data_IF_241012704076
#
_entry.id   IF_241012704076
#
_cell.length_a   1.000
_cell.length_b   1.000
_cell.length_c   1.000
_cell.angle_alpha   90.00
_cell.angle_beta   90.00
_cell.angle_gamma   90.00
#
_symmetry.space_group_name_H-M   'P 1'
#
loop_
_entity.id
_entity.type
_entity.pdbx_description
1 polymer ?
#
# COMPACT_ATOMS: atom_id res chain seq x y z
N UNK A 1 -57.45 -36.22 -34.85
CA UNK A 1 -56.90 -35.29 -35.03
C UNK A 1 -57.57 -34.33 -34.10
N UNK A 2 -57.03 -34.09 -32.47
CA UNK A 2 -57.34 -33.38 -31.49
C UNK A 2 -56.28 -32.09 -31.00
N UNK A 3 -56.43 -31.51 -32.27
CA UNK A 3 -55.52 -30.10 -31.56
C UNK A 3 -57.08 -29.05 -31.25
N UNK A 4 -57.65 -29.02 -30.29
CA UNK A 4 -58.01 -27.64 -29.74
C UNK A 4 -56.98 -26.94 -29.01
N UNK A 5 -56.19 -25.91 -29.97
CA UNK A 5 -55.85 -24.92 -29.59
C UNK A 5 -56.20 -23.88 -28.12
N UNK A 6 -56.21 -24.60 -27.14
CA UNK A 6 -56.88 -23.93 -25.82
C UNK A 6 -55.40 -23.80 -25.13
N UNK A 7 -54.88 -22.74 -25.40
CA UNK A 7 -53.96 -22.14 -24.57
C UNK A 7 -53.96 -20.97 -24.26
N UNK A 8 -54.06 -20.25 -22.93
CA UNK A 8 -54.04 -19.36 -22.42
C UNK A 8 -52.52 -18.57 -22.84
N UNK A 9 -51.53 -18.80 -22.60
CA UNK A 9 -50.21 -18.08 -23.40
C UNK A 9 -49.18 -19.24 -23.42
N UNK A 10 -47.99 -18.52 -23.85
CA UNK A 10 -47.01 -19.36 -24.19
C UNK A 10 -46.00 -18.53 -23.57
N UNK A 11 -45.20 -19.31 -22.60
CA UNK A 11 -43.44 -18.71 -22.29
C UNK A 11 -42.43 -19.43 -22.85
N UNK A 12 -41.74 -18.35 -22.90
CA UNK A 12 -39.83 -18.70 -23.43
C UNK A 12 -39.05 -18.54 -22.20
N UNK A 13 -38.32 -19.59 -22.02
CA UNK A 13 -37.35 -19.49 -20.49
C UNK A 13 -36.00 -20.13 -21.01
N UNK A 14 -34.61 -19.73 -20.33
CA UNK A 14 -33.56 -20.72 -20.38
C UNK A 14 -33.79 -21.72 -19.80
N UNK A 15 -33.13 -22.73 -20.83
CA UNK A 15 -33.36 -24.00 -20.29
C UNK A 15 -31.98 -24.49 -19.63
N UNK A 16 -32.29 -24.80 -18.04
CA UNK A 16 -30.97 -25.67 -17.21
C UNK A 16 -30.68 -27.15 -17.94
N UNK A 17 -29.10 -27.42 -17.73
CA UNK A 17 -28.62 -28.69 -18.38
C UNK A 17 -29.49 -29.47 -17.92
N UNK A 18 -30.27 -29.62 -16.68
CA UNK A 18 -31.06 -30.96 -16.37
C UNK A 18 -32.29 -30.81 -17.03
N UNK A 19 -32.77 -29.85 -17.44
CA UNK A 19 -34.11 -29.83 -18.51
C UNK A 19 -33.57 -30.45 -19.28
N UNK A 20 -32.41 -29.78 -20.36
CA UNK A 20 -32.41 -30.22 -21.51
C UNK A 20 -31.93 -31.57 -21.18
N UNK A 21 -30.90 -32.42 -20.33
CA UNK A 21 -31.63 -33.69 -20.18
C UNK A 21 -32.51 -34.61 -19.69
N UNK A 22 -33.81 -34.12 -19.17
CA UNK A 22 -34.91 -34.50 -19.21
C UNK A 22 -35.93 -34.48 -20.59
N UNK A 23 -35.27 -33.88 -21.47
CA UNK A 23 -35.59 -33.93 -22.66
C UNK A 23 -35.44 -34.98 -23.64
N UNK A 24 -33.75 -35.16 -23.69
CA UNK A 24 -33.41 -35.99 -24.41
C UNK A 24 -33.99 -37.51 -23.63
N UNK A 25 -33.63 -38.23 -25.38
CA UNK A 25 -34.02 -39.86 -25.37
C UNK A 25 -32.78 -40.65 -25.18
N UNK A 26 -31.27 -39.80 -25.16
CA UNK A 26 -29.74 -40.68 -25.42
C UNK A 26 -29.00 -39.35 -25.42
N UNK A 27 -28.03 -39.64 -25.29
CA UNK A 27 -26.70 -38.86 -25.25
C UNK A 27 -26.24 -39.64 -26.73
N UNK A 28 -25.73 -38.34 -27.90
CA UNK A 28 -24.65 -38.55 -29.00
C UNK A 28 -23.17 -38.41 -28.86
N UNK A 29 -22.65 -39.57 -28.54
CA UNK A 29 -21.32 -39.97 -28.08
C UNK A 29 -20.70 -40.16 -29.34
N UNK A 30 -20.65 -40.41 -30.96
CA UNK A 30 -20.14 -40.76 -31.82
C UNK A 30 -20.67 -39.86 -32.90
N UNK A 31 -19.12 -39.20 -33.88
CA UNK A 31 -19.80 -38.16 -34.62
C UNK A 31 -20.01 -38.77 -36.25
N UNK A 32 -20.43 -40.34 -36.24
CA UNK A 32 -20.40 -40.72 -37.39
C UNK A 32 -22.27 -40.66 -37.49
N UNK A 33 -22.76 -40.80 -38.93
CA UNK A 33 -23.97 -40.63 -39.60
C UNK A 33 -24.40 -41.75 -39.93
N UNK A 34 -23.77 -42.21 -40.91
CA UNK A 34 -24.72 -43.52 -41.52
C UNK A 34 -23.78 -44.18 -41.78
N UNK A 35 -23.87 -45.38 -42.30
CA UNK A 35 -23.07 -46.21 -42.88
C UNK A 35 -23.22 -46.28 -44.46
N UNK A 36 -21.81 -45.89 -44.97
CA UNK A 36 -22.20 -45.74 -46.58
C UNK A 36 -22.33 -47.21 -47.64
N UNK A 37 -21.95 -48.39 -46.89
CA UNK A 37 -22.28 -49.67 -47.42
C UNK A 37 -23.71 -50.44 -47.10
N UNK A 38 -24.17 -49.89 -46.32
CA UNK A 38 -25.57 -50.85 -45.49
C UNK A 38 -26.61 -49.69 -45.75
N UNK A 39 -26.08 -48.03 -46.22
CA UNK A 39 -26.92 -47.29 -45.59
C UNK A 39 -28.03 -47.56 -44.53
N UNK A 40 -27.18 -48.04 -43.07
CA UNK A 40 -28.19 -47.80 -41.90
C UNK A 40 -27.18 -46.92 -40.96
N UNK A 41 -27.90 -45.93 -40.35
CA UNK A 41 -27.76 -45.24 -39.22
C UNK A 41 -26.30 -46.17 -38.09
N UNK A 42 -25.50 -45.45 -37.90
CA UNK A 42 -24.71 -45.77 -37.36
C UNK A 42 -25.08 -45.49 -35.31
N UNK A 43 -24.31 -46.35 -34.94
CA UNK A 43 -25.20 -46.29 -33.11
C UNK A 43 -24.30 -45.55 -32.66
N UNK A 44 -25.12 -44.85 -31.44
CA UNK A 44 -24.94 -43.53 -30.88
C UNK A 44 -24.45 -42.59 -31.95
N UNK A 45 -24.83 -42.50 -32.82
CA UNK A 45 -24.26 -41.36 -34.09
C UNK A 45 -25.58 -40.48 -33.82
N UNK A 46 -24.89 -39.16 -34.74
CA UNK A 46 -25.90 -38.40 -35.23
C UNK A 46 -27.72 -38.80 -35.36
N UNK A 47 -27.66 -40.03 -36.32
CA UNK A 47 -29.09 -40.42 -36.64
C UNK A 47 -29.53 -41.71 -36.12
N UNK A 48 -28.69 -42.28 -35.31
CA UNK A 48 -29.12 -43.10 -34.37
C UNK A 48 -30.66 -43.31 -33.98
N UNK A 49 -30.65 -44.57 -34.33
CA UNK A 49 -32.36 -45.47 -34.18
C UNK A 49 -32.61 -45.80 -32.65
N UNK A 50 -31.61 -45.77 -31.72
CA UNK A 50 -32.06 -46.40 -30.28
C UNK A 50 -32.37 -44.77 -29.59
N UNK A 51 -31.68 -43.64 -29.92
CA UNK A 51 -32.28 -42.49 -29.05
C UNK A 51 -33.18 -41.73 -30.19
N UNK A 52 -33.31 -41.83 -31.61
CA UNK A 52 -34.40 -40.60 -32.16
C UNK A 52 -35.51 -41.82 -32.30
N UNK A 53 -35.45 -43.36 -32.47
CA UNK A 53 -36.24 -43.94 -32.80
C UNK A 53 -36.10 -44.44 -34.30
N UNK A 54 -37.08 -45.34 -34.79
CA UNK A 54 -36.66 -46.55 -35.97
C UNK A 54 -36.39 -45.44 -37.24
N UNK A 55 -35.92 -45.78 -38.07
CA UNK A 55 -36.04 -45.13 -39.59
C UNK A 55 -37.49 -45.45 -40.40
N UNK A 56 -37.68 -46.63 -39.94
CA UNK A 56 -39.00 -47.65 -40.74
C UNK A 56 -40.12 -47.37 -39.70
N UNK A 57 -41.17 -47.36 -40.24
CA UNK A 57 -42.14 -47.82 -39.27
C UNK A 57 -42.38 -49.22 -38.65
N UNK A 58 -42.72 -49.05 -37.64
CA UNK A 58 -42.51 -50.62 -36.06
C UNK A 58 -41.33 -51.28 -37.03
N UNK A 59 -40.31 -51.07 -37.06
CA UNK A 59 -38.98 -51.61 -37.57
C UNK A 59 -37.80 -51.08 -36.66
N UNK A 60 -37.18 -52.08 -35.79
CA UNK A 60 -35.84 -52.35 -35.03
C UNK A 60 -35.41 -52.00 -36.16
N UNK A 61 -33.73 -51.60 -35.71
CA UNK A 61 -32.28 -51.11 -36.14
C UNK A 61 -31.95 -52.71 -36.91
N UNK A 62 -32.18 -53.81 -35.80
CA UNK A 62 -31.32 -54.95 -36.03
C UNK A 62 -32.73 -55.76 -36.93
N UNK A 63 -34.19 -55.17 -37.11
CA UNK A 63 -34.63 -56.13 -37.66
C UNK A 63 -35.38 -57.32 -37.31
N UNK A 64 -35.08 -58.02 -35.61
CA UNK A 64 -35.69 -58.34 -34.78
C UNK A 64 -36.99 -58.54 -34.91
N UNK A 65 -37.48 -57.57 -34.39
CA UNK A 65 -39.00 -56.69 -34.50
C UNK A 65 -39.54 -56.40 -35.51
N UNK A 66 -40.50 -56.76 -36.04
CA UNK A 66 -40.91 -55.73 -37.26
C UNK A 66 -42.62 -55.86 -37.41
N UNK A 67 -43.16 -54.80 -38.05
CA UNK A 67 -44.24 -55.18 -37.78
C UNK A 67 -45.39 -54.18 -36.79
N UNK A 68 -46.47 -53.82 -36.97
CA UNK A 68 -47.56 -52.92 -35.63
C UNK A 68 -47.16 -53.63 -34.44
N UNK A 69 -47.60 -54.86 -34.53
CA UNK A 69 -47.92 -55.85 -33.60
C UNK A 69 -47.07 -55.88 -32.15
N UNK A 70 -45.84 -55.37 -32.52
CA UNK A 70 -44.70 -54.84 -31.12
C UNK A 70 -44.67 -53.75 -31.40
N UNK A 71 -45.47 -52.76 -31.06
CA UNK A 71 -45.79 -51.27 -31.06
C UNK A 71 -45.08 -51.27 -29.44
N UNK A 72 -44.21 -50.20 -29.42
CA UNK A 72 -44.05 -49.83 -27.93
C UNK A 72 -43.06 -50.95 -27.52
N UNK A 73 -42.51 -52.23 -28.01
CA UNK A 73 -41.66 -52.64 -27.37
C UNK A 73 -40.24 -51.99 -27.78
N UNK A 74 -39.00 -51.91 -26.90
CA UNK A 74 -37.81 -51.63 -26.98
C UNK A 74 -37.06 -53.04 -27.07
N UNK A 75 -36.31 -52.78 -28.30
CA UNK A 75 -35.43 -54.19 -28.39
C UNK A 75 -33.90 -54.62 -27.62
N UNK A 76 -34.09 -55.84 -27.30
CA UNK A 76 -33.22 -56.14 -26.11
C UNK A 76 -31.79 -56.49 -26.95
N UNK A 77 -31.88 -56.20 -28.38
CA UNK A 77 -30.40 -56.62 -28.89
C UNK A 77 -30.11 -55.24 -29.31
N UNK A 78 -31.26 -54.22 -30.07
CA UNK A 78 -30.54 -52.89 -30.56
C UNK A 78 -31.07 -51.35 -29.64
N UNK A 79 -31.90 -52.06 -28.45
CA UNK A 79 -32.26 -50.78 -27.56
C UNK A 79 -33.25 -50.30 -28.38
N UNK A 80 -33.40 -50.37 -29.72
CA UNK A 80 -34.72 -49.30 -30.51
C UNK A 80 -36.37 -50.00 -30.07
N UNK A 81 -36.74 -48.49 -29.86
CA UNK A 81 -38.00 -48.91 -29.85
C UNK A 81 -39.14 -48.91 -30.82
N UNK A 82 -39.86 -49.89 -31.00
CA UNK A 82 -40.85 -50.12 -32.16
C UNK A 82 -41.89 -49.04 -32.17
N UNK A 83 -41.75 -48.11 -32.97
CA UNK A 83 -42.87 -46.73 -32.99
C UNK A 83 -42.93 -46.56 -34.38
N UNK A 84 -43.31 -45.46 -34.90
CA UNK A 84 -43.98 -44.45 -36.46
C UNK A 84 -42.16 -44.15 -36.45
N UNK A 85 -42.47 -44.10 -37.60
CA UNK A 85 -40.38 -43.14 -37.75
C UNK A 85 -41.39 -41.39 -37.80
N UNK A 86 -42.25 -41.45 -37.35
CA UNK A 86 -42.57 -39.73 -37.07
C UNK A 86 -42.06 -39.39 -35.96
N UNK A 87 -41.47 -40.55 -34.87
CA UNK A 87 -41.18 -39.97 -33.35
C UNK A 87 -39.87 -39.17 -33.86
N UNK A 88 -38.89 -39.72 -34.76
CA UNK A 88 -37.51 -38.92 -35.42
C UNK A 88 -37.79 -37.01 -35.27
N UNK A 89 -39.14 -36.91 -35.34
CA UNK A 89 -39.02 -35.47 -34.95
C UNK A 89 -39.19 -34.66 -34.22
N UNK A 90 -39.65 -35.58 -33.25
CA UNK A 90 -39.84 -34.92 -31.98
C UNK A 90 -39.00 -35.45 -31.13
N UNK A 91 -38.52 -36.80 -30.78
CA UNK A 91 -37.48 -36.86 -30.09
C UNK A 91 -35.96 -35.98 -30.19
N UNK A 92 -35.63 -35.43 -29.34
CA UNK A 92 -34.55 -35.03 -29.02
C UNK A 92 -33.01 -35.81 -28.38
N UNK A 93 -31.79 -35.36 -28.74
CA UNK A 93 -30.66 -36.04 -28.46
C UNK A 93 -29.91 -34.75 -27.55
N UNK A 94 -29.03 -35.38 -26.87
CA UNK A 94 -27.90 -34.50 -26.23
C UNK A 94 -26.45 -34.46 -26.48
N UNK A 95 -25.41 -33.85 -25.87
CA UNK A 95 -24.21 -34.37 -26.47
C UNK A 95 -23.62 -33.53 -24.46
N UNK A 96 -23.74 -34.55 -24.25
CA UNK A 96 -22.55 -33.93 -22.18
C UNK A 96 -21.26 -33.89 -22.98
N UNK A 97 -21.10 -32.09 -22.83
CA UNK A 97 -19.64 -31.98 -22.43
C UNK A 97 -18.51 -31.46 -21.61
N UNK A 98 -17.58 -31.92 -21.98
CA UNK A 98 -16.46 -32.63 -20.99
C UNK A 98 -16.16 -31.40 -20.28
N UNK A 99 -16.55 -30.19 -20.31
CA UNK A 99 -16.05 -28.69 -20.19
C UNK A 99 -17.37 -27.96 -20.14
N UNK A 100 -18.15 -27.09 -19.20
CA UNK A 100 -18.80 -26.10 -19.30
C UNK A 100 -18.58 -25.07 -20.74
N UNK A 101 -19.65 -24.69 -22.06
CA UNK A 101 -19.43 -23.99 -22.36
C UNK A 101 -20.40 -22.48 -22.68
N UNK A 102 -20.07 -21.50 -22.59
CA UNK A 102 -21.32 -20.18 -23.28
C UNK A 102 -21.66 -20.43 -24.19
N UNK A 103 -23.37 -20.08 -24.25
CA UNK A 103 -24.12 -19.57 -25.38
C UNK A 103 -23.61 -18.13 -25.85
N UNK A 104 -23.28 -18.25 -27.46
CA UNK A 104 -22.74 -17.03 -28.22
C UNK A 104 -23.83 -15.98 -27.99
N UNK A 105 -24.94 -16.21 -27.80
CA UNK A 105 -26.19 -15.04 -27.61
C UNK A 105 -25.40 -14.12 -26.40
N UNK A 106 -25.28 -14.78 -24.96
CA UNK A 106 -25.12 -13.66 -24.59
C UNK A 106 -23.72 -13.17 -24.28
N UNK A 107 -22.76 -13.86 -24.76
CA UNK A 107 -22.06 -13.11 -25.04
C UNK A 107 -21.85 -12.13 -26.16
N UNK A 108 -21.82 -12.45 -27.35
CA UNK A 108 -21.54 -11.20 -28.78
C UNK A 108 -22.57 -10.82 -28.56
N UNK A 109 -24.25 -10.95 -28.23
CA UNK A 109 -25.40 -10.26 -28.58
C UNK A 109 -24.88 -9.07 -28.11
N UNK A 110 -25.17 -7.64 -28.98
CA UNK A 110 -25.23 -6.24 -28.36
C UNK A 110 -26.55 -5.75 -27.74
N UNK A 111 -26.46 -5.24 -26.46
CA UNK A 111 -25.19 -5.50 -25.18
C UNK A 111 -24.99 -6.83 -24.95
N UNK A 112 -24.11 -7.22 -24.23
CA UNK A 112 -23.60 -8.46 -24.16
C UNK A 112 -23.79 -8.89 -22.32
N UNK A 113 -24.70 -9.28 -22.32
CA UNK A 113 -26.10 -10.32 -21.29
C UNK A 113 -25.00 -10.56 -20.07
N UNK A 114 -23.76 -11.11 -20.32
CA UNK A 114 -22.53 -12.01 -19.50
C UNK A 114 -21.68 -10.40 -18.83
N UNK A 115 -21.60 -9.64 -19.96
CA UNK A 115 -20.70 -8.82 -19.51
C UNK A 115 -21.25 -7.34 -18.81
N UNK A 116 -22.35 -7.69 -19.11
CA UNK A 116 -23.24 -6.28 -18.25
C UNK A 116 -23.54 -6.93 -16.63
N UNK A 117 -23.49 -8.30 -16.61
CA UNK A 117 -23.58 -9.05 -15.35
C UNK A 117 -23.05 -9.23 -14.27
N UNK A 118 -21.77 -8.84 -15.47
CA UNK A 118 -20.24 -9.28 -14.38
C UNK A 118 -19.27 -7.77 -14.50
N UNK A 119 -19.95 -6.91 -14.92
CA UNK A 119 -19.72 -5.10 -15.19
C UNK A 119 -18.20 -5.63 -16.31
N UNK A 120 -18.27 -6.17 -17.15
CA UNK A 120 -16.54 -6.73 -17.72
C UNK A 120 -17.17 -6.21 -19.18
N UNK A 121 -16.27 -5.41 -20.08
CA UNK A 121 -16.12 -4.90 -21.14
C UNK A 121 -16.47 -6.66 -22.26
N UNK A 122 -16.64 -6.19 -23.49
CA UNK A 122 -17.27 -8.16 -24.08
C UNK A 122 -15.87 -8.01 -24.85
N UNK A 123 -14.44 -7.19 -24.34
CA UNK A 123 -13.65 -7.55 -25.12
C UNK A 123 -13.00 -8.36 -24.06
N UNK A 124 -12.71 -8.32 -22.83
CA UNK A 124 -12.60 -8.62 -21.67
C UNK A 124 -13.03 -9.88 -21.63
N UNK A 125 -14.80 -10.41 -21.49
CA UNK A 125 -15.15 -11.32 -21.45
C UNK A 125 -14.57 -12.04 -22.77
N UNK A 126 -14.57 -12.05 -23.83
CA UNK A 126 -13.90 -12.67 -24.71
C UNK A 126 -12.48 -13.20 -24.27
N UNK A 127 -11.35 -12.72 -23.65
CA UNK A 127 -10.46 -13.20 -23.70
C UNK A 127 -10.42 -14.15 -22.15
N UNK A 128 -11.22 -14.44 -21.23
CA UNK A 128 -11.08 -15.33 -20.57
C UNK A 128 -11.72 -16.18 -21.25
N UNK A 129 -13.27 -16.29 -21.96
CA UNK A 129 -14.05 -17.41 -23.05
C UNK A 129 -12.94 -17.90 -23.60
N UNK A 130 -11.98 -17.35 -24.37
CA UNK A 130 -11.19 -18.30 -25.84
C UNK A 130 -9.78 -18.36 -24.26
N UNK A 131 -9.71 -18.69 -23.53
CA UNK A 131 -8.51 -18.71 -22.81
C UNK A 131 -7.29 -17.95 -23.07
N UNK A 132 -7.16 -16.45 -23.41
CA UNK A 132 -6.51 -15.93 -23.54
C UNK A 132 -6.26 -14.98 -22.02
N UNK A 133 -6.75 -14.71 -21.30
CA UNK A 133 -6.04 -14.35 -19.88
C UNK A 133 -7.15 -15.00 -18.92
N UNK A 134 -6.30 -15.32 -17.51
CA UNK A 134 -7.27 -15.86 -16.36
C UNK A 134 -8.04 -14.23 -15.54
N UNK A 135 -8.54 -15.06 -15.20
CA UNK A 135 -9.71 -14.47 -14.63
C UNK A 135 -9.68 -15.34 -12.66
N UNK A 136 -9.94 -13.75 -11.60
CA UNK A 136 -9.55 -14.46 -10.35
C UNK A 136 -11.00 -14.58 -10.27
N UNK A 137 -11.39 -15.71 -10.00
CA UNK A 137 -12.65 -16.44 -9.41
C UNK A 137 -12.96 -16.39 -8.03
N UNK A 138 -12.14 -16.39 -6.88
CA UNK A 138 -12.12 -16.35 -5.71
C UNK A 138 -10.69 -15.79 -5.22
N UNK A 139 -11.13 -15.05 -3.59
CA UNK A 139 -9.92 -14.48 -3.13
C UNK A 139 -10.12 -14.84 -1.39
N UNK A 140 -8.98 -15.43 -0.65
CA UNK A 140 -9.41 -15.67 0.54
C UNK A 140 -8.13 -14.30 1.40
N UNK A 141 -9.59 -13.66 1.93
CA UNK A 141 -8.82 -12.12 2.66
C UNK A 141 -8.12 -12.25 3.97
N UNK A 142 -8.63 -13.44 4.68
CA UNK A 142 -7.54 -13.99 6.15
C UNK A 142 -5.93 -14.42 5.41
N UNK A 143 -6.19 -14.96 4.53
CA UNK A 143 -4.76 -15.30 3.97
C UNK A 143 -4.33 -14.16 3.40
N UNK A 144 -4.96 -13.37 2.53
CA UNK A 144 -4.30 -11.89 2.01
C UNK A 144 -4.03 -11.38 3.45
N UNK A 145 -4.37 -11.25 4.12
CA UNK A 145 -4.17 -10.00 5.61
C UNK A 145 -2.99 -10.36 6.03
N UNK A 146 -2.98 -11.95 6.18
CA UNK A 146 -1.79 -12.75 7.21
C UNK A 146 -0.74 -12.80 5.84
N UNK A 147 -0.73 -12.79 4.87
CA UNK A 147 0.23 -12.49 3.73
C UNK A 147 1.12 -10.80 3.86
N UNK A 148 -0.03 -9.94 3.60
CA UNK A 148 0.45 -8.67 4.01
C UNK A 148 1.16 -8.16 5.16
N UNK A 149 0.92 -9.15 6.30
CA UNK A 149 1.79 -8.87 7.52
C UNK A 149 2.90 -9.70 7.42
N UNK A 150 3.05 -10.16 7.35
CA UNK A 150 4.28 -11.23 6.98
C UNK A 150 5.20 -10.61 6.04
N UNK A 151 4.47 -9.81 4.87
CA UNK A 151 5.43 -9.19 3.95
C UNK A 151 5.76 -7.99 5.01
N UNK A 152 4.80 -7.09 5.46
CA UNK A 152 5.79 -5.86 6.19
C UNK A 152 6.45 -6.72 7.56
N UNK A 153 6.27 -7.36 8.26
CA UNK A 153 7.49 -7.84 9.04
C UNK A 153 8.79 -8.40 8.06
N UNK A 154 8.63 -8.94 7.44
CA UNK A 154 10.20 -9.12 6.35
C UNK A 154 10.61 -8.04 5.79
N UNK A 155 10.11 -7.47 5.47
CA UNK A 155 10.28 -6.19 4.89
C UNK A 155 11.36 -5.23 5.95
N UNK A 156 10.21 -5.32 7.65
CA UNK A 156 11.20 -4.68 8.60
C UNK A 156 12.43 -5.06 9.20
N UNK A 157 12.13 -6.92 9.16
CA UNK A 157 13.45 -7.42 9.53
C UNK A 157 14.83 -7.34 8.51
N UNK A 158 14.45 -7.22 7.32
CA UNK A 158 15.26 -6.49 6.35
C UNK A 158 16.21 -5.73 6.54
N UNK A 159 15.34 -4.16 6.72
CA UNK A 159 15.72 -3.05 7.08
C UNK A 159 15.97 -3.21 8.17
N UNK A 160 15.93 -3.98 9.21
CA UNK A 160 17.08 -3.88 10.38
C UNK A 160 18.11 -4.68 10.23
N UNK A 161 18.18 -5.69 9.63
CA UNK A 161 19.63 -6.51 9.68
C UNK A 161 20.26 -5.46 8.81
N UNK A 162 20.14 -4.90 8.13
CA UNK A 162 21.12 -4.33 6.78
C UNK A 162 21.12 -2.53 7.78
N UNK A 163 20.26 -2.17 8.18
CA UNK A 163 20.56 -1.05 9.71
C UNK A 163 21.95 -1.81 10.44
N UNK A 164 21.73 -2.28 10.51
CA UNK A 164 22.89 -2.71 12.22
C UNK A 164 23.96 -3.07 12.06
N UNK A 165 24.24 -3.18 10.45
CA UNK A 165 25.59 -2.54 9.64
C UNK A 165 26.00 -1.27 10.02
N UNK A 166 25.36 -0.35 9.81
CA UNK A 166 25.44 1.14 9.55
C UNK A 166 25.07 1.49 11.20
N UNK A 167 24.23 1.51 11.34
CA UNK A 167 23.80 2.02 12.83
C UNK A 167 24.70 2.32 14.09
N UNK A 168 25.67 0.99 14.23
CA UNK A 168 26.11 1.53 15.67
C UNK A 168 27.21 2.59 15.07
N UNK A 169 28.25 2.62 14.18
CA UNK A 169 28.91 3.30 13.67
C UNK A 169 27.94 5.44 13.86
N UNK A 170 26.94 5.30 13.62
CA UNK A 170 26.34 6.42 13.70
C UNK A 170 25.88 6.71 15.40
N UNK A 171 25.49 5.84 15.95
CA UNK A 171 25.63 6.23 16.68
C UNK A 171 26.53 6.32 18.12
N UNK A 172 27.73 5.82 17.34
CA UNK A 172 28.79 6.19 17.93
C UNK A 172 29.50 7.64 17.48
N UNK A 173 29.19 8.00 16.74
CA UNK A 173 29.38 9.51 16.06
C UNK A 173 28.24 10.76 16.82
N UNK A 174 27.53 10.16 16.55
CA UNK A 174 26.41 11.12 17.67
C UNK A 174 26.82 11.10 18.51
N UNK A 175 26.87 10.43 19.43
CA UNK A 175 27.58 10.40 21.05
C UNK A 175 28.75 11.15 21.11
N UNK A 176 29.81 10.67 20.15
CA UNK A 176 31.06 11.59 20.26
C UNK A 176 30.68 13.39 19.70
N UNK A 177 29.86 13.60 19.03
CA UNK A 177 28.93 15.01 19.05
C UNK A 177 28.84 15.32 20.16
N UNK A 178 27.84 15.00 20.66
CA UNK A 178 27.17 15.29 22.13
C UNK A 178 28.23 15.38 23.45
N UNK A 179 29.28 14.27 23.29
CA UNK A 179 30.46 14.46 24.27
C UNK A 179 31.22 15.50 24.11
N UNK A 180 31.41 16.05 22.88
CA UNK A 180 32.32 17.42 22.39
C UNK A 180 31.31 18.43 22.94
N UNK A 181 30.12 18.09 22.64
CA UNK A 181 29.35 19.76 22.75
C UNK A 181 29.16 19.79 24.18
N UNK A 182 29.33 19.53 24.94
CA UNK A 182 29.26 19.09 26.68
C UNK A 182 30.40 19.30 26.98
N UNK A 183 31.57 19.00 26.75
CA UNK A 183 32.92 19.79 26.80
C UNK A 183 33.32 21.06 26.27
N UNK A 184 32.31 21.45 25.22
CA UNK A 184 32.83 22.56 24.57
C UNK A 184 31.97 23.66 25.67
N UNK A 185 30.46 23.52 26.06
CA UNK A 185 30.07 24.49 26.67
C UNK A 185 30.48 24.21 28.02
N UNK A 186 30.99 23.25 28.90
CA UNK A 186 31.67 23.27 30.15
C UNK A 186 32.52 24.78 29.71
N UNK A 187 33.90 24.10 29.11
CA UNK A 187 34.84 25.12 28.54
C UNK A 187 34.39 26.50 28.82
N UNK A 188 33.26 27.14 28.10
CA UNK A 188 32.41 28.40 28.60
C UNK A 188 31.56 28.80 29.42
N UNK A 189 31.28 27.96 30.53
CA UNK A 189 30.70 28.15 31.52
C UNK A 189 31.96 28.51 32.49
N UNK A 190 33.12 27.65 32.86
CA UNK A 190 34.46 27.60 33.68
C UNK A 190 34.52 29.39 33.21
N UNK A 191 35.24 29.96 31.95
CA UNK A 191 35.59 31.21 31.37
C UNK A 191 34.65 32.27 31.94
N UNK A 192 33.17 31.86 31.23
CA UNK A 192 32.38 32.99 31.68
C UNK A 192 32.42 33.53 33.53
N UNK A 193 32.22 32.08 33.85
CA UNK A 193 32.30 32.15 35.41
C UNK A 193 33.30 33.21 36.24
N UNK A 194 34.67 32.52 35.70
CA UNK A 194 35.86 33.32 35.61
C UNK A 194 35.89 34.88 35.17
N UNK A 195 35.45 35.27 34.24
CA UNK A 195 35.02 36.65 33.86
C UNK A 195 34.43 37.64 34.93
N UNK A 196 32.90 36.88 35.17
CA UNK A 196 32.56 36.88 36.29
C UNK A 196 32.92 37.42 37.46
N UNK A 197 34.04 36.45 38.13
CA UNK A 197 34.52 36.50 39.37
C UNK A 197 35.37 37.73 39.34
N UNK A 198 35.71 38.18 38.54
CA UNK A 198 36.58 39.09 37.61
C UNK A 198 35.70 40.30 38.06
N UNK A 199 35.27 40.59 37.26
CA UNK A 199 33.65 41.78 37.37
C UNK A 199 33.25 42.35 38.41
N UNK A 200 32.73 41.34 39.38
CA UNK A 200 32.22 40.99 40.56
C UNK A 200 33.34 42.33 41.45
N UNK A 201 34.85 41.35 41.41
CA UNK A 201 35.57 42.58 42.29
C UNK A 201 36.30 43.55 41.84
N UNK A 202 36.34 43.81 40.36
CA UNK A 202 36.72 45.17 39.85
C UNK A 202 35.21 46.22 40.33
N UNK A 203 34.10 45.66 39.95
CA UNK A 203 32.94 46.07 40.53
C UNK A 203 33.01 46.95 42.04
N UNK A 204 33.36 45.99 43.03
CA UNK A 204 33.06 46.14 43.95
C UNK A 204 33.78 47.15 44.48
N UNK A 205 35.71 47.00 43.94
CA UNK A 205 36.46 48.16 44.11
C UNK A 205 36.10 49.62 43.51
N UNK A 206 35.54 49.56 42.49
CA UNK A 206 34.92 50.92 41.84
C UNK A 206 34.05 51.19 42.41
N UNK A 207 33.25 50.20 42.97
CA UNK A 207 31.87 50.80 43.95
C UNK A 207 32.26 51.19 45.53
N UNK A 208 33.10 50.78 46.06
CA UNK A 208 33.94 51.33 47.29
C UNK A 208 34.41 52.66 46.98
N UNK A 209 35.44 52.85 46.04
CA UNK A 209 35.87 54.46 45.67
C UNK A 209 34.77 55.16 45.28
N UNK A 210 33.59 54.87 45.13
CA UNK A 210 32.62 55.54 44.14
C UNK A 210 32.02 56.20 46.04
N UNK A 211 31.46 55.18 46.58
CA UNK A 211 30.88 55.37 48.05
C UNK A 211 31.66 56.08 48.84
N UNK A 212 33.02 56.55 48.66
CA UNK A 212 34.43 56.79 49.56
C UNK A 212 33.91 58.43 49.12
N UNK A 213 33.96 58.48 47.49
CA UNK A 213 33.73 59.31 46.98
C UNK A 213 32.84 60.56 47.21
N UNK A 214 31.63 59.49 47.02
CA UNK A 214 30.33 60.57 47.40
C UNK A 214 29.94 60.64 48.78
N UNK A 215 30.34 59.64 49.80
CA UNK A 215 30.67 60.40 51.11
C UNK A 215 31.10 61.43 51.94
N UNK A 216 32.25 61.65 50.76
CA UNK A 216 33.21 62.51 51.04
C UNK A 216 32.60 64.15 50.12
N UNK A 217 32.32 63.84 49.30
CA UNK A 217 31.40 64.64 48.44
C UNK A 217 30.34 65.65 49.38
N UNK A 218 28.90 64.55 49.86
CA UNK A 218 28.00 64.82 50.65
C UNK A 218 28.31 65.33 52.20
N UNK A 219 28.98 65.00 52.78
CA UNK A 219 30.08 65.38 54.32
C UNK A 219 30.29 66.37 53.87
N UNK A 220 30.70 67.12 53.02
CA UNK A 220 31.61 68.28 52.78
C UNK A 220 30.32 69.35 51.98
N UNK A 221 29.24 69.26 51.76
CA UNK A 221 28.10 69.85 51.16
C UNK A 221 28.60 71.33 51.82
N UNK A 222 28.47 72.15 50.65
CA UNK A 222 29.00 73.83 51.35
C UNK A 222 29.54 74.04 51.73
N UNK A 223 30.71 73.15 52.07
CA UNK A 223 32.25 73.77 52.78
C UNK A 223 33.47 73.97 51.39
N UNK A 224 34.29 74.48 52.46
CA UNK A 224 35.59 74.92 51.71
C UNK A 224 36.61 73.88 52.07
N UNK A 225 36.90 72.88 50.98
CA UNK A 225 37.50 71.83 50.67
C UNK A 225 38.89 71.81 51.02
N UNK A 226 40.28 71.16 52.15
CA UNK A 226 41.02 71.22 52.51
C UNK A 226 42.12 70.43 51.88
N UNK A 227 41.08 69.23 51.16
CA UNK A 227 42.02 69.02 50.20
C UNK A 227 41.05 68.03 49.12
N UNK A 228 41.49 68.60 47.75
CA UNK A 228 40.94 67.96 46.58
C UNK A 228 39.97 66.88 46.42
N UNK A 229 38.90 67.02 46.17
CA UNK A 229 38.12 65.34 45.57
C UNK A 229 38.60 64.98 44.30
N UNK A 230 39.59 63.68 44.57
CA UNK A 230 40.23 62.84 43.64
C UNK A 230 39.24 61.43 43.33
N UNK A 231 38.70 61.50 41.92
CA UNK A 231 37.55 60.32 41.48
C UNK A 231 38.15 59.38 40.73
N UNK A 232 38.89 58.33 41.02
CA UNK A 232 39.44 57.73 39.37
C UNK A 232 40.75 58.12 39.37
N UNK A 233 41.57 58.89 39.49
CA UNK A 233 43.07 59.94 39.18
C UNK A 233 42.28 60.70 38.41
N UNK A 234 40.73 61.26 38.32
CA UNK A 234 40.24 62.83 37.89
C UNK A 234 40.23 63.73 39.25
N UNK A 235 40.94 65.24 39.47
CA UNK A 235 40.31 65.85 40.19
C UNK A 235 38.99 66.73 39.60
N UNK A 236 38.62 65.92 40.47
CA UNK A 236 36.90 66.93 40.10
C UNK A 236 36.42 68.13 40.91
N UNK A 237 37.20 68.26 42.06
CA UNK A 237 37.32 69.73 43.06
C UNK A 237 38.97 70.00 43.15
N UNK A 238 39.41 71.32 43.26
CA UNK A 238 40.76 71.47 43.75
C UNK A 238 40.79 72.12 45.01
N UNK A 239 41.70 71.78 45.78
CA UNK A 239 42.08 72.36 47.16
C UNK A 239 41.47 73.80 46.96
N UNK A 240 40.65 74.09 48.29
CA UNK A 240 40.05 75.41 48.54
C UNK A 240 38.67 75.66 47.54
N UNK A 241 38.31 74.40 46.66
CA UNK A 241 36.93 74.74 46.18
C UNK A 241 35.87 74.16 46.92
N UNK A 242 34.85 75.54 46.49
CA UNK A 242 33.29 74.44 47.32
C UNK A 242 32.60 73.67 46.32
N UNK A 243 31.74 72.71 47.65
CA UNK A 243 31.31 72.11 46.84
C UNK A 243 29.99 72.10 46.38
N UNK A 244 29.65 72.26 44.99
CA UNK A 244 28.14 72.57 45.02
C UNK A 244 27.56 71.32 44.38
N UNK A 245 26.33 71.81 44.59
CA UNK A 245 25.12 70.94 44.05
C UNK A 245 25.87 70.06 42.59
N UNK A 246 26.13 70.88 41.50
CA UNK A 246 26.72 70.11 40.34
C UNK A 246 28.04 69.31 40.77
N UNK A 247 29.00 69.91 41.42
CA UNK A 247 30.20 68.48 42.04
C UNK A 247 29.22 66.99 42.10
N UNK A 248 28.67 67.37 43.08
CA UNK A 248 27.95 66.09 43.65
C UNK A 248 27.59 65.38 42.22
N UNK A 249 26.70 65.56 41.34
CA UNK A 249 26.15 65.06 40.13
C UNK A 249 27.23 64.86 39.43
N UNK A 250 28.14 64.98 39.04
CA UNK A 250 29.78 65.41 38.15
C UNK A 250 30.21 64.16 38.54
N UNK A 251 30.31 63.66 40.35
CA UNK A 251 30.95 62.65 40.96
C UNK A 251 29.96 61.25 40.44
N UNK A 252 28.72 61.96 40.51
CA UNK A 252 27.56 60.50 40.42
C UNK A 252 27.90 60.18 39.28
N UNK A 253 27.31 61.12 38.02
CA UNK A 253 27.76 60.97 36.59
C UNK A 253 29.15 60.17 36.06
N UNK A 254 30.51 60.82 36.82
CA UNK A 254 31.45 60.38 36.10
C UNK A 254 31.90 58.60 36.65
N UNK A 255 30.99 58.38 37.75
CA UNK A 255 31.21 56.95 38.51
C UNK A 255 30.03 56.08 37.87
N UNK A 256 29.09 56.55 37.35
CA UNK A 256 27.99 55.64 36.44
C UNK A 256 28.65 55.66 35.26
N UNK A 257 29.28 56.42 34.45
CA UNK A 257 29.49 56.07 33.35
C UNK A 257 31.12 55.50 33.22
N UNK A 258 32.17 55.22 34.43
CA UNK A 258 32.71 54.09 34.07
C UNK A 258 32.15 52.53 34.87
N UNK A 259 31.44 52.74 35.80
CA UNK A 259 30.42 51.33 35.67
C UNK A 259 29.99 50.90 34.30
N UNK A 260 29.32 51.69 33.93
CA UNK A 260 28.34 51.37 32.44
C UNK A 260 29.27 51.05 31.33
N UNK A 261 30.82 51.74 31.50
CA UNK A 261 31.69 51.50 30.32
C UNK A 261 32.13 49.97 30.68
N UNK A 262 32.49 49.53 32.22
CA UNK A 262 33.08 48.51 32.45
C UNK A 262 32.26 47.18 32.23
N UNK A 263 30.57 47.09 32.84
CA UNK A 263 29.58 46.81 31.81
C UNK A 263 29.66 46.08 30.89
N UNK A 264 29.90 46.86 29.97
CA UNK A 264 30.32 46.84 28.50
C UNK A 264 31.45 46.55 28.26
N UNK A 265 32.20 46.56 28.72
CA UNK A 265 33.51 45.86 28.52
C UNK A 265 33.56 44.81 28.79
N UNK A 266 32.71 43.88 29.87
CA UNK A 266 32.51 42.39 30.21
C UNK A 266 31.87 41.92 29.87
N UNK A 267 30.94 42.51 29.07
CA UNK A 267 29.67 42.14 28.37
C UNK A 267 30.27 41.81 26.92
N UNK A 268 30.90 42.79 26.18
CA UNK A 268 31.90 42.35 25.47
C UNK A 268 33.03 41.36 25.33
N UNK A 269 33.53 41.12 26.50
CA UNK A 269 34.42 39.97 26.57
C UNK A 269 33.79 39.02 27.07
N UNK A 270 32.43 38.61 27.29
CA UNK A 270 31.56 37.50 27.34
C UNK A 270 31.40 37.62 26.08
N UNK A 271 30.82 38.01 25.24
CA UNK A 271 30.20 38.21 24.09
C UNK A 271 31.46 37.01 23.17
N UNK A 272 32.37 38.02 23.16
CA UNK A 272 33.76 37.47 22.26
C UNK A 272 34.21 36.01 22.62
N UNK A 273 34.06 35.13 24.11
CA UNK A 273 34.55 33.84 24.39
C UNK A 273 33.56 33.06 24.15
N UNK A 274 31.88 33.57 24.14
CA UNK A 274 31.07 32.88 23.48
C UNK A 274 31.17 32.78 22.26
N UNK A 275 30.89 33.31 21.58
CA UNK A 275 31.79 33.61 20.07
C UNK A 275 32.78 32.51 19.31
N UNK A 276 33.94 32.27 20.32
CA UNK A 276 34.88 31.86 19.65
C UNK A 276 34.47 30.32 20.00
N UNK A 277 33.75 30.08 21.14
CA UNK A 277 33.37 28.41 21.16
C UNK A 277 32.08 28.05 20.39
N UNK A 278 31.44 29.21 19.54
CA UNK A 278 30.28 28.61 19.07
C UNK A 278 30.88 28.37 17.35
N UNK A 279 32.16 29.09 17.42
CA UNK A 279 32.61 28.77 15.74
C UNK A 279 33.14 27.63 16.27
N UNK A 280 34.06 26.97 17.53
CA UNK A 280 34.33 25.84 17.76
C UNK A 280 33.63 24.92 17.68
N UNK A 281 32.08 25.21 17.91
CA UNK A 281 30.88 24.10 17.83
C UNK A 281 30.74 23.86 16.48
N UNK A 282 30.64 25.34 15.95
CA UNK A 282 30.48 24.85 14.28
C UNK A 282 31.38 24.09 13.46
N UNK A 283 33.15 24.26 13.87
CA UNK A 283 33.93 23.89 13.00
C UNK A 283 33.86 22.39 12.91
N UNK A 284 33.62 21.53 14.91
CA UNK A 284 33.09 20.26 15.58
C UNK A 284 32.14 19.66 14.36
N UNK A 285 31.03 20.81 14.73
CA UNK A 285 29.82 20.11 13.98
C UNK A 285 30.08 20.01 12.33
N UNK A 286 30.91 20.78 11.57
CA UNK A 286 31.24 20.41 10.00
C UNK A 286 32.07 19.38 9.83
N UNK A 287 33.12 18.78 10.68
CA UNK A 287 33.85 18.11 10.44
C UNK A 287 33.05 16.48 10.85
N UNK A 288 32.04 16.32 12.16
CA UNK A 288 31.50 15.44 12.02
C UNK A 288 30.08 15.27 10.97
N UNK A 289 29.70 16.21 11.12
CA UNK A 289 28.47 16.23 9.86
C UNK A 289 28.78 15.76 8.48
N UNK A 290 30.59 15.71 8.21
CA UNK A 290 30.85 15.37 6.87
C UNK A 290 31.22 13.52 7.17
N UNK A 291 31.30 13.44 8.26
CA UNK A 291 31.28 11.72 8.60
C UNK A 291 29.59 11.36 8.73
N UNK A 292 28.71 11.73 9.13
CA UNK A 292 27.61 11.15 9.97
C UNK A 292 26.77 11.68 8.66
N UNK A 293 26.14 12.53 7.71
CA UNK A 293 26.12 12.74 6.28
C UNK A 293 26.00 11.10 5.23
N UNK A 294 27.28 11.25 4.92
CA UNK A 294 27.05 9.81 3.63
C UNK A 294 26.56 8.41 4.43
N UNK A 295 26.58 8.79 6.02
CA UNK A 295 26.15 7.51 6.87
C UNK A 295 24.80 7.50 6.54
N UNK A 296 23.89 8.80 6.82
CA UNK A 296 22.70 8.86 6.92
C UNK A 296 21.91 8.95 5.49
N UNK A 297 22.61 9.26 4.47
CA UNK A 297 22.06 8.79 2.89
C UNK A 297 22.03 7.79 2.82
N UNK A 298 23.24 6.81 3.09
CA UNK A 298 23.51 5.23 2.88
C UNK A 298 22.26 4.72 3.60
N UNK A 299 21.86 5.03 5.29
CA UNK A 299 20.73 4.49 5.46
C UNK A 299 19.36 4.60 4.76
N UNK A 300 19.18 5.51 4.32
CA UNK A 300 18.34 6.26 3.83
C UNK A 300 17.95 5.41 2.41
N UNK A 301 18.94 5.31 1.26
CA UNK A 301 19.53 4.73 0.11
C UNK A 301 18.57 3.29 0.66
N UNK A 302 19.49 2.64 1.56
CA UNK A 302 19.52 0.91 2.17
C UNK A 302 17.37 0.77 2.52
N UNK A 303 16.94 2.15 2.89
CA UNK A 303 15.69 1.66 2.90
C UNK A 303 14.67 1.66 2.00
N UNK A 304 15.25 2.72 1.75
CA UNK A 304 14.44 3.16 0.06
C UNK A 304 14.48 1.59 -1.17
N UNK A 305 15.74 1.27 -1.33
CA UNK A 305 15.57 0.15 -2.26
C UNK A 305 14.79 -1.40 -1.31
N UNK A 306 14.70 -1.23 0.09
CA UNK A 306 14.31 -2.18 0.84
C UNK A 306 12.72 -1.85 0.52
N UNK A 307 12.43 -0.94 0.99
CA UNK A 307 10.64 -0.71 0.41
C UNK A 307 10.51 -0.75 -1.01
N UNK A 308 11.56 -0.56 -1.81
CA UNK A 308 10.73 -0.54 -3.02
C UNK A 308 10.91 -2.16 -3.74
N UNK A 309 11.87 -2.85 -3.52
CA UNK A 309 11.62 -4.53 -3.46
C UNK A 309 10.55 -5.20 -2.95
N UNK A 310 9.87 -5.08 -1.87
CA UNK A 310 8.60 -5.24 -1.23
C UNK A 310 7.37 -5.08 -1.81
N UNK A 311 7.41 -3.20 -2.23
CA UNK A 311 6.56 -2.22 -2.35
C UNK A 311 5.40 -3.14 -3.82
N UNK A 312 5.99 -3.87 -4.59
CA UNK A 312 5.89 -4.77 -5.84
C UNK A 312 4.97 -5.61 -5.32
N UNK A 313 5.37 -6.35 -4.35
CA UNK A 313 4.47 -7.80 -4.04
C UNK A 313 3.29 -7.36 -2.70
N UNK A 314 3.45 -6.00 -2.35
CA UNK A 314 2.31 -5.63 -1.30
C UNK A 314 1.22 -5.52 -2.20
N UNK A 315 1.91 -4.49 -3.11
CA UNK A 315 1.29 -3.66 -4.17
C UNK A 315 -0.09 -5.30 -5.23
N UNK A 316 1.12 -5.96 -4.98
CA UNK A 316 0.38 -7.18 -6.12
C UNK A 316 -0.77 -7.62 -5.28
N UNK A 317 -0.67 -7.75 -3.72
CA UNK A 317 -1.71 -8.76 -3.14
C UNK A 317 -2.82 -7.44 -2.97
N UNK A 318 -2.73 -6.27 -2.93
CA UNK A 318 -3.67 -5.67 -2.58
C UNK A 318 -4.33 -5.13 -3.67
N UNK A 319 -4.16 -5.44 -4.78
CA UNK A 319 -4.52 -5.17 -6.15
C UNK A 319 -5.22 -6.97 -6.70
N UNK A 320 -5.09 -7.73 -5.71
CA UNK A 320 -6.52 -8.82 -5.95
C UNK A 320 -7.40 -8.46 -5.19
N UNK A 321 -8.58 -8.73 -6.00
CA UNK A 321 -10.08 -8.73 -5.35
C UNK A 321 -10.67 -9.06 -5.89
N UNK A 322 -12.10 -9.99 -5.12
CA UNK A 322 -12.82 -10.73 -5.71
C UNK A 322 -13.92 -10.43 -6.21
N UNK A 323 -14.03 -11.33 -7.36
CA UNK A 323 -15.05 -10.29 -8.40
C UNK A 323 -16.85 -10.27 -7.68
N UNK A 324 -17.16 -10.79 -6.77
CA UNK A 324 -18.29 -10.35 -6.06
C UNK A 324 -18.50 -9.74 -4.57
N UNK A 325 -17.54 -9.95 -3.84
CA UNK A 325 -17.55 -8.53 -2.64
C UNK A 325 -16.65 -7.14 -2.75
N UNK A 326 -16.11 -7.46 -3.73
CA UNK A 326 -15.01 -5.99 -4.28
C UNK A 326 -16.05 -5.89 -5.43
N UNK A 327 -17.34 -6.01 -6.44
CA UNK A 327 -17.52 -5.53 -7.34
C UNK A 327 -16.48 -5.35 -8.47
N UNK A 328 -15.24 -6.24 -8.91
CA UNK A 328 -14.15 -5.78 -9.90
C UNK A 328 -13.76 -7.34 -10.22
N UNK A 329 -13.77 -7.18 -11.08
CA UNK A 329 -13.21 -8.77 -11.86
C UNK A 329 -11.82 -8.68 -12.08
N UNK A 330 -10.98 -9.00 -11.61
CA UNK A 330 -9.39 -8.85 -11.62
C UNK A 330 -8.88 -9.70 -13.36
N UNK A 331 -8.64 -9.30 -14.07
CA UNK A 331 -8.06 -10.10 -15.25
C UNK A 331 -6.35 -10.65 -15.13
N UNK A 332 -6.16 -11.71 -15.44
CA UNK A 332 -4.37 -11.84 -15.19
C UNK A 332 -3.96 -12.32 -16.74
N UNK A 333 -2.50 -12.02 -16.84
CA UNK A 333 -2.06 -12.48 -18.31
C UNK A 333 -1.45 -14.19 -17.75
N UNK A 334 -0.79 -14.86 -18.47
CA UNK A 334 -0.74 -15.96 -18.09
C UNK A 334 0.77 -16.09 -17.44
N UNK A 335 1.57 -14.75 -17.75
CA UNK A 335 3.54 -15.02 -16.87
C UNK A 335 2.52 -14.50 -15.38
N UNK A 336 1.85 -13.22 -15.19
CA UNK A 336 1.56 -12.60 -14.24
C UNK A 336 0.75 -13.54 -13.39
N UNK A 337 -0.55 -14.36 -13.52
CA UNK A 337 -0.60 -15.71 -13.49
C UNK A 337 0.07 -16.77 -12.42
N UNK A 338 1.23 -16.73 -12.73
CA UNK A 338 2.57 -17.75 -12.80
C UNK A 338 3.18 -17.62 -11.40
N UNK A 339 3.43 -15.77 -11.74
CA UNK A 339 4.40 -15.44 -10.50
C UNK A 339 3.47 -14.98 -8.89
N UNK A 340 2.11 -14.59 -9.37
CA UNK A 340 1.28 -14.70 -7.90
C UNK A 340 1.13 -15.90 -7.84
N UNK A 341 0.88 -17.12 -8.38
CA UNK A 341 0.71 -18.53 -7.85
C UNK A 341 1.66 -18.84 -7.21
N UNK A 342 2.87 -18.52 -7.67
CA UNK A 342 4.47 -19.38 -7.27
C UNK A 342 4.12 -18.76 -5.90
N UNK A 343 3.91 -16.80 -5.47
CA UNK A 343 3.92 -16.34 -4.28
C UNK A 343 2.35 -16.30 -3.29
N UNK A 344 1.65 -16.36 -3.76
CA UNK A 344 0.61 -16.64 -3.52
C UNK A 344 -0.64 -17.13 -3.89
N UNK A 345 -0.29 -18.23 -4.19
CA UNK A 345 -1.35 -19.23 -5.04
C UNK A 345 -2.12 -19.91 -3.73
N UNK A 346 -2.05 -19.37 -2.24
CA UNK A 346 -2.90 -20.15 -1.47
C UNK A 346 -3.90 -18.63 -1.03
N UNK A 347 -3.76 -17.94 -1.75
CA UNK A 347 -4.31 -16.32 -1.27
C UNK A 347 -5.53 -15.94 -2.29
N UNK A 348 -5.75 -16.70 -3.05
CA UNK A 348 -6.78 -16.67 -4.55
C UNK A 348 -6.68 -17.66 -5.21
N UNK A 349 -7.89 -18.29 -6.48
CA UNK A 349 -7.85 -18.85 -7.07
C UNK A 349 -8.32 -17.99 -8.53
N UNK A 350 -7.59 -18.64 -9.71
CA UNK A 350 -7.97 -18.01 -10.88
C UNK A 350 -8.08 -19.06 -11.90
N UNK A 351 -9.15 -18.79 -12.44
CA UNK A 351 -9.50 -19.81 -13.85
C UNK A 351 -9.63 -19.14 -15.20
N UNK A 352 -9.80 -19.96 -16.09
CA UNK A 352 -9.70 -19.34 -17.51
C UNK A 352 -11.45 -20.19 -18.37
N UNK A 353 -11.90 -19.37 -19.32
CA UNK A 353 -12.89 -20.29 -20.11
C UNK A 353 -14.37 -20.18 -19.58
N UNK A 354 -15.31 -20.84 -19.63
CA UNK A 354 -16.46 -20.71 -19.35
C UNK A 354 -16.50 -21.11 -17.87
N UNK A 355 -16.11 -22.11 -17.94
CA UNK A 355 -15.92 -22.34 -16.28
C UNK A 355 -15.46 -21.74 -14.93
N UNK A 356 -14.50 -20.51 -15.15
CA UNK A 356 -14.22 -19.13 -14.50
C UNK A 356 -15.58 -18.13 -14.23
N UNK A 357 -15.79 -18.34 -15.28
CA UNK A 357 -16.98 -17.13 -15.67
C UNK A 357 -18.29 -18.38 -14.79
N UNK A 358 -18.48 -19.29 -15.06
CA UNK A 358 -20.16 -20.08 -14.37
C UNK A 358 -19.56 -20.44 -12.30
N UNK A 359 -18.06 -20.18 -12.27
CA UNK A 359 -17.77 -20.24 -10.69
C UNK A 359 -18.16 -19.07 -9.82
N UNK A 360 -18.21 -17.68 -10.50
CA UNK A 360 -18.27 -16.43 -10.28
C UNK A 360 -19.28 -16.37 -10.16
N UNK A 361 -20.68 -17.15 -11.36
CA UNK A 361 -21.89 -16.88 -11.36
C UNK A 361 -22.56 -17.36 -10.64
N UNK A 362 -22.26 -18.70 -9.68
CA UNK A 362 -22.51 -19.68 -8.43
C UNK A 362 -22.47 -18.84 -7.50
N UNK A 363 -21.81 -17.81 -7.23
CA UNK A 363 -21.74 -17.18 -6.32
C UNK A 363 -22.39 -15.76 -6.27
N UNK A 364 -23.01 -15.62 -7.55
CA UNK A 364 -24.12 -14.16 -7.07
C UNK A 364 -25.14 -14.65 -6.78
N UNK A 365 -25.67 -13.51 -5.67
CA UNK A 365 -27.03 -13.77 -4.91
C UNK A 365 -27.73 -13.14 -6.16
N UNK A 366 -28.71 -13.45 -6.76
CA UNK A 366 -29.72 -12.73 -7.57
C UNK A 366 -30.88 -12.03 -7.08
#
# INVERSE_FOLDING_TARGET
MLEVNDFNQVRIALASSQQVRSWSYGEVTKPETINYRTLKPEKDGLFCEKIFGPMKDFECYCGKYKRVRYKGIICDKCGVEVARAKVRRERMGHIELASPVTHIWFVKGTPSKLGLLLDMSPRNLERVLYFAQYMITEVDDEARELALVQLREEMGSATDDRLGEISPRREELERQLEDAEKELQGKVAEKIATIDAEFEKERDDLQKELDAATKLADANAGEKLAEGITLFGLEIVKPGGRVTKTAIAKVAREGNKKLTALEKETQKRRDAESAVVDSAMDDAKAGLADELHPLQEKEREIRDEIEEQYRERIQDLEDLADPIRDDRVVLLTESRYRELSDHFGHVFKAAMGAEAVLDVLKRVDL
#
